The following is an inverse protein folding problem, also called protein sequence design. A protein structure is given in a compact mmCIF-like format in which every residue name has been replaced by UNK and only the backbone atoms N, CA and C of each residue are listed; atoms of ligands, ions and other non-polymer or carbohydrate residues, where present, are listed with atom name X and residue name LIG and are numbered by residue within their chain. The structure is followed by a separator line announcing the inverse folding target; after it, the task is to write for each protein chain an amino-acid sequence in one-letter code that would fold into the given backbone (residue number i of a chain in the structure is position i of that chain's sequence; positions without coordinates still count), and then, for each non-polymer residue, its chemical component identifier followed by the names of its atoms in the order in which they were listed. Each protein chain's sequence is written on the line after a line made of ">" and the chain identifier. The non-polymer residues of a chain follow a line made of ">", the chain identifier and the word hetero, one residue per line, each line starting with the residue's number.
data_IF_134077440847
#
_entry.id   IF_134077440847
#
_cell.length_a   1.000
_cell.length_b   1.000
_cell.length_c   1.000
_cell.angle_alpha   90.00
_cell.angle_beta   90.00
_cell.angle_gamma   90.00
#
_symmetry.space_group_name_H-M   'P 1'
#
loop_
_entity.id
_entity.type
_entity.pdbx_description
1 polymer ?
#
# COMPACT_ATOMS: atom_id res chain seq x y z
N UNK A 1 37.78 20.53 25.26
CA UNK A 1 37.04 21.50 24.06
C UNK A 1 36.01 20.45 23.11
N UNK A 2 34.92 20.84 23.67
CA UNK A 2 33.94 20.01 23.21
C UNK A 2 33.69 20.50 21.71
N UNK A 3 33.25 19.77 20.28
CA UNK A 3 33.19 19.80 18.78
C UNK A 3 31.88 19.06 18.96
N UNK A 4 30.33 20.08 18.67
CA UNK A 4 29.50 19.79 18.49
C UNK A 4 29.65 19.01 17.77
N UNK A 5 28.43 17.87 18.11
CA UNK A 5 27.47 16.72 17.58
C UNK A 5 26.91 17.46 16.52
N UNK A 6 27.28 17.30 15.27
CA UNK A 6 26.79 17.72 13.86
C UNK A 6 25.24 16.84 13.76
N UNK A 7 24.40 17.29 14.45
CA UNK A 7 23.11 17.24 14.41
C UNK A 7 22.45 17.42 12.77
N UNK A 8 22.41 16.21 12.13
CA UNK A 8 22.61 15.29 10.57
C UNK A 8 20.73 15.43 10.56
N UNK A 9 20.87 16.38 9.89
CA UNK A 9 19.41 16.77 9.42
C UNK A 9 18.64 15.89 8.63
N UNK A 10 17.92 15.15 9.24
CA UNK A 10 17.48 13.98 8.59
C UNK A 10 16.33 14.47 7.57
N UNK A 11 16.28 14.43 6.48
CA UNK A 11 14.73 14.70 5.54
C UNK A 11 13.69 14.08 5.90
N UNK A 12 12.75 15.43 5.91
CA UNK A 12 11.49 15.46 6.07
C UNK A 12 10.51 14.86 4.89
N UNK A 13 9.53 13.86 5.72
CA UNK A 13 8.82 14.11 4.05
C UNK A 13 7.41 14.45 4.65
N UNK A 14 6.25 15.11 4.22
CA UNK A 14 4.78 15.43 4.16
C UNK A 14 4.14 14.44 3.74
N UNK A 15 3.56 14.02 4.35
CA UNK A 15 2.35 12.43 4.54
C UNK A 15 0.83 13.16 5.25
N UNK A 16 -0.06 12.73 4.64
CA UNK A 16 -1.43 12.67 4.89
C UNK A 16 -1.71 11.44 5.87
N UNK A 17 -1.80 11.64 7.42
CA UNK A 17 -2.46 10.98 8.74
C UNK A 17 -3.54 10.50 8.38
N UNK A 18 -3.86 8.94 7.90
CA UNK A 18 -5.25 8.03 7.46
C UNK A 18 -6.31 7.70 8.63
N UNK A 19 -5.47 8.27 9.82
CA UNK A 19 -6.09 8.49 11.47
C UNK A 19 -7.14 9.58 11.24
N UNK A 20 -6.68 10.96 11.25
CA UNK A 20 -6.93 12.39 11.93
C UNK A 20 -6.79 13.20 10.39
N UNK A 21 -6.53 13.09 8.90
CA UNK A 21 -6.38 13.31 7.90
C UNK A 21 -5.18 14.60 7.89
N UNK A 22 -4.63 14.96 9.37
CA UNK A 22 -3.56 15.80 9.00
C UNK A 22 -2.48 15.54 7.98
N UNK A 23 -2.08 16.48 7.37
CA UNK A 23 -0.27 16.39 7.11
C UNK A 23 0.62 17.06 8.13
N UNK A 24 1.34 15.93 8.31
CA UNK A 24 2.55 15.52 9.15
C UNK A 24 4.10 15.43 8.77
N UNK A 25 4.99 15.52 9.08
CA UNK A 25 6.06 14.89 8.93
C UNK A 25 6.81 14.04 9.45
N UNK A 26 7.03 13.30 8.86
CA UNK A 26 7.72 11.97 9.23
C UNK A 26 9.12 11.58 8.42
N UNK A 27 10.00 11.40 9.60
CA UNK A 27 11.56 11.07 8.93
C UNK A 27 11.42 10.34 7.57
N UNK A 28 12.05 10.87 6.93
CA UNK A 28 12.22 10.63 5.43
C UNK A 28 13.21 9.50 5.56
N UNK A 29 14.51 9.31 6.52
CA UNK A 29 14.84 7.98 6.41
C UNK A 29 14.30 6.78 7.02
N UNK A 30 13.09 6.99 6.96
CA UNK A 30 12.53 5.67 7.42
C UNK A 30 12.05 4.82 6.21
N UNK A 31 12.36 3.25 6.26
CA UNK A 31 12.34 2.13 5.43
C UNK A 31 10.89 2.33 4.77
N UNK A 32 10.97 2.01 3.40
CA UNK A 32 9.46 1.85 2.91
C UNK A 32 8.59 1.12 3.61
N UNK A 33 7.45 1.18 3.83
CA UNK A 33 6.47 0.89 3.81
C UNK A 33 6.72 0.73 6.00
N UNK A 34 7.25 1.42 6.19
CA UNK A 34 8.18 1.29 7.82
C UNK A 34 6.97 1.98 8.61
N UNK A 35 6.33 1.86 9.24
CA UNK A 35 5.48 2.57 10.60
C UNK A 35 6.04 3.87 11.37
N UNK A 36 5.57 4.67 11.89
CA UNK A 36 5.79 5.96 12.55
C UNK A 36 4.48 6.70 13.34
N UNK A 37 4.02 6.70 14.74
CA UNK A 37 3.02 7.07 14.99
C UNK A 37 2.95 8.98 14.65
N UNK A 38 1.54 9.17 14.66
CA UNK A 38 1.34 10.52 13.97
C UNK A 38 1.25 11.21 15.07
N UNK A 39 1.95 12.84 14.81
CA UNK A 39 2.39 13.29 16.01
C UNK A 39 0.63 13.95 16.63
N UNK A 40 0.03 14.18 15.67
CA UNK A 40 -1.21 14.94 15.98
C UNK A 40 -2.13 13.74 16.45
N UNK A 41 -2.56 12.24 16.37
CA UNK A 41 -3.47 11.67 16.97
C UNK A 41 -2.27 9.68 17.03
N UNK A 42 -1.98 10.08 17.42
CA UNK A 42 -0.75 8.86 17.53
C UNK A 42 -1.17 7.44 16.81
N UNK A 43 -2.06 7.55 15.26
CA UNK A 43 -2.01 6.91 14.65
C UNK A 43 -0.93 6.50 13.93
N UNK A 44 -0.75 4.94 13.63
CA UNK A 44 0.01 4.62 12.57
C UNK A 44 0.31 5.34 11.23
N UNK A 45 1.39 6.01 10.99
CA UNK A 45 1.28 6.58 9.47
C UNK A 45 2.49 5.45 8.70
N UNK A 46 2.09 4.86 7.15
CA UNK A 46 3.31 4.53 6.96
C UNK A 46 4.06 5.30 6.37
N UNK A 47 5.61 5.20 5.78
CA UNK A 47 5.88 5.82 4.73
C UNK A 47 5.55 5.22 3.71
N UNK A 48 5.68 6.30 2.75
CA UNK A 48 4.91 5.41 1.20
C UNK A 48 6.04 5.19 0.37
N UNK A 49 5.64 4.35 -0.09
CA UNK A 49 6.51 3.29 -1.05
C UNK A 49 6.04 4.06 -2.77
N UNK A 50 6.95 4.15 -3.53
CA UNK A 50 6.79 4.43 -5.21
C UNK A 50 7.06 2.83 -5.63
N UNK A 51 5.81 2.50 -6.38
CA UNK A 51 6.10 1.39 -7.40
C UNK A 51 6.09 1.51 -8.11
N UNK A 52 6.25 1.12 -9.03
CA UNK A 52 6.32 1.83 -10.86
C UNK A 52 5.50 3.26 -10.77
N UNK A 53 4.18 2.98 -10.91
CA UNK A 53 3.13 4.70 -11.10
C UNK A 53 2.53 4.74 -10.06
N UNK A 54 2.36 3.40 -8.99
CA UNK A 54 1.86 3.84 -8.07
C UNK A 54 2.03 4.30 -6.45
N UNK A 55 1.53 5.18 -5.93
CA UNK A 55 2.15 5.73 -4.86
C UNK A 55 1.44 4.86 -3.58
N UNK A 56 2.08 3.84 -2.76
CA UNK A 56 0.97 2.91 -1.82
C UNK A 56 1.55 4.27 -0.92
N UNK A 57 0.00 4.30 -0.45
CA UNK A 57 -0.04 5.52 0.97
C UNK A 57 -0.70 4.77 2.20
N UNK A 58 -1.11 3.88 2.51
CA UNK A 58 -1.28 3.33 3.46
C UNK A 58 -2.31 1.60 3.40
N UNK A 59 -2.00 0.62 4.42
CA UNK A 59 -2.52 -0.78 4.40
C UNK A 59 -4.17 -0.14 4.50
N UNK A 60 -4.86 -1.30 3.79
CA UNK A 60 -6.41 -0.91 3.86
C UNK A 60 -7.13 -2.15 4.73
N UNK A 61 -6.50 -3.47 3.73
CA UNK A 61 -6.83 -4.89 4.72
C UNK A 61 -5.47 -5.52 4.80
N UNK A 62 -5.18 -6.72 5.34
CA UNK A 62 -4.74 -7.40 5.55
C UNK A 62 -5.28 -9.07 5.58
N UNK A 63 -4.76 -9.90 4.73
CA UNK A 63 -5.14 -10.97 4.55
C UNK A 63 -3.94 -12.48 4.56
N UNK A 64 -4.46 -13.69 4.80
CA UNK A 64 -3.22 -14.71 4.26
C UNK A 64 -2.60 -14.19 3.42
N UNK A 65 -2.79 -13.95 2.15
CA UNK A 65 -2.09 -14.13 1.23
C UNK A 65 -1.10 -12.69 0.93
N UNK A 66 -1.45 -11.62 1.42
CA UNK A 66 -0.86 -10.23 1.12
C UNK A 66 -1.69 -9.24 1.68
N UNK A 67 -1.12 -7.73 1.93
CA UNK A 67 -1.23 -6.46 2.41
C UNK A 67 -2.36 -6.00 1.00
N UNK A 68 -3.45 -5.36 1.59
CA UNK A 68 -4.06 -4.59 0.41
C UNK A 68 -3.80 -2.99 0.72
N UNK A 69 -3.26 -2.12 0.32
CA UNK A 69 -3.29 -0.64 -0.13
C UNK A 69 -3.34 -0.10 -0.68
N UNK A 70 -4.19 1.74 -0.15
CA UNK A 70 -4.80 2.32 -0.46
C UNK A 70 -3.76 2.84 -1.76
N UNK A 71 -3.57 2.93 -2.62
CA UNK A 71 -2.64 3.95 -3.83
C UNK A 71 -3.34 5.02 -4.48
N UNK A 72 -1.84 5.74 -5.06
CA UNK A 72 -2.20 6.34 -5.47
C UNK A 72 -1.56 6.21 -7.25
N UNK A 73 -2.28 6.03 -8.40
CA UNK A 73 -1.98 5.98 -9.29
C UNK A 73 -1.50 6.84 -10.40
N UNK A 74 -0.42 7.81 -9.97
CA UNK A 74 0.67 9.18 -10.87
C UNK A 74 0.60 8.74 -12.31
N UNK A 75 -0.20 8.20 -12.75
CA UNK A 75 -0.45 7.84 -14.46
C UNK A 75 -1.73 7.92 -14.47
N UNK A 76 -2.39 7.71 -14.17
CA UNK A 76 -3.88 7.98 -14.05
C UNK A 76 -4.60 8.86 -13.48
N UNK A 77 -3.92 9.27 -12.50
CA UNK A 77 -4.47 10.23 -11.61
C UNK A 77 -5.77 10.07 -10.83
N UNK A 78 -5.66 9.19 -9.99
CA UNK A 78 -7.10 7.95 -9.29
C UNK A 78 -6.68 7.36 -7.96
N UNK A 79 -7.46 7.09 -7.36
CA UNK A 79 -6.95 6.25 -6.59
C UNK A 79 -7.49 4.81 -6.50
N UNK A 80 -6.36 3.67 -6.42
CA UNK A 80 -6.38 2.18 -6.32
C UNK A 80 -6.25 1.73 -5.35
N UNK A 81 -6.74 0.37 -5.47
CA UNK A 81 -6.41 -0.65 -4.08
C UNK A 81 -5.29 -1.77 -5.01
N UNK A 82 -3.86 -1.80 -4.14
CA UNK A 82 -3.05 -2.47 -4.61
C UNK A 82 -2.62 -3.76 -3.69
N UNK A 83 -3.41 -4.97 -4.11
CA UNK A 83 -2.92 -5.88 -3.30
C UNK A 83 -1.63 -6.63 -3.59
N UNK A 84 -0.78 -6.19 -2.57
CA UNK A 84 0.86 -6.97 -2.66
C UNK A 84 0.87 -8.24 -1.68
N UNK A 85 1.24 -9.12 -2.94
CA UNK A 85 1.82 -10.42 -2.28
C UNK A 85 3.18 -10.35 -1.16
N UNK A 86 2.65 -11.07 0.37
CA UNK A 86 3.87 -11.35 1.08
C UNK A 86 5.32 -12.03 0.28
N UNK A 87 6.64 -11.79 0.79
CA UNK A 87 7.92 -11.87 -0.32
C UNK A 87 7.86 -13.93 0.22
N UNK A 88 7.47 -14.31 1.91
CA UNK A 88 7.25 -15.53 1.95
C UNK A 88 6.63 -16.24 1.20
N UNK A 89 5.97 -15.72 0.31
CA UNK A 89 4.73 -16.86 -0.47
C UNK A 89 4.72 -16.56 -1.90
N UNK A 90 5.76 -15.91 -2.18
CA UNK A 90 6.14 -15.31 -3.94
C UNK A 90 6.68 -16.35 -4.17
N UNK A 91 7.52 -17.76 -3.30
CA UNK A 91 7.79 -19.21 -4.19
C UNK A 91 6.58 -19.96 -4.29
N UNK A 92 5.47 -20.38 -3.64
CA UNK A 92 4.56 -21.17 -2.98
C UNK A 92 3.69 -21.16 -4.47
N UNK A 93 3.67 -21.99 -5.46
CA UNK A 93 2.69 -22.28 -5.88
C UNK A 93 1.43 -22.53 -6.31
N UNK A 94 1.32 -23.24 -5.04
CA UNK A 94 -0.25 -23.22 -4.62
C UNK A 94 -0.86 -21.90 -4.26
N UNK A 95 -0.67 -21.12 -3.42
CA UNK A 95 -0.76 -19.37 -3.10
C UNK A 95 -0.72 -19.18 -4.13
N UNK A 96 0.20 -18.79 -5.11
CA UNK A 96 0.37 -18.48 -6.50
C UNK A 96 -1.06 -18.41 -7.84
N UNK A 97 -1.59 -19.59 -7.32
CA UNK A 97 -2.33 -20.21 -8.47
C UNK A 97 -3.66 -20.17 -7.37
N UNK A 98 -3.57 -19.38 -6.67
CA UNK A 98 -5.14 -19.08 -5.52
C UNK A 98 -5.24 -17.26 -5.90
N UNK A 99 -4.16 -16.95 -6.21
CA UNK A 99 -4.08 -15.11 -6.42
C UNK A 99 -4.43 -15.26 -7.84
N UNK A 100 -3.68 -16.05 -9.01
CA UNK A 100 -4.20 -15.93 -10.32
C UNK A 100 -5.97 -16.37 -10.22
N UNK A 101 -6.25 -17.11 -9.51
CA UNK A 101 -7.90 -17.60 -9.48
C UNK A 101 -8.77 -16.67 -8.93
N UNK A 102 -8.38 -16.31 -7.81
CA UNK A 102 -9.09 -14.91 -7.18
C UNK A 102 -8.96 -13.85 -8.26
N UNK A 103 -7.79 -13.41 -9.14
CA UNK A 103 -7.72 -12.22 -10.31
C UNK A 103 -8.56 -12.94 -11.06
N UNK A 104 -8.70 -13.85 -11.87
CA UNK A 104 -9.63 -14.09 -12.98
C UNK A 104 -11.44 -14.63 -12.73
N UNK A 105 -11.60 -14.84 -11.49
CA UNK A 105 -12.57 -14.76 -10.67
C UNK A 105 -13.50 -13.41 -11.31
N UNK A 106 -12.86 -12.52 -9.87
CA UNK A 106 -13.07 -11.00 -10.08
C UNK A 106 -12.81 -10.49 -11.76
N UNK A 107 -11.69 -10.46 -12.45
CA UNK A 107 -11.74 -9.76 -13.47
C UNK A 107 -12.71 -10.77 -14.54
N UNK A 108 -13.55 -11.92 -14.36
CA UNK A 108 -15.02 -12.35 -15.00
C UNK A 108 -15.84 -11.64 -15.16
N UNK A 109 -16.06 -11.73 -13.84
CA UNK A 109 -17.06 -10.97 -13.07
C UNK A 109 -17.62 -9.71 -13.75
N UNK A 110 -18.57 -8.85 -14.02
CA UNK A 110 -18.07 -7.45 -14.84
C UNK A 110 -20.14 -7.19 -14.75
N UNK A 111 -20.06 -7.06 -12.88
CA UNK A 111 -21.41 -6.36 -12.58
C UNK A 111 -20.78 -5.40 -11.58
N UNK A 112 -21.80 -4.71 -11.15
CA UNK A 112 -22.00 -3.06 -10.91
C UNK A 112 -21.45 -3.16 -9.35
N UNK A 113 -21.21 -4.41 -8.48
CA UNK A 113 -21.08 -4.82 -7.00
C UNK A 113 -19.84 -5.26 -6.72
N UNK A 114 -18.89 -5.65 -7.91
CA UNK A 114 -17.51 -6.53 -8.31
C UNK A 114 -16.57 -5.14 -8.06
N UNK A 115 -15.86 -5.82 -7.43
CA UNK A 115 -13.80 -4.50 -7.48
C UNK A 115 -13.84 -4.68 -9.25
N UNK A 116 -13.22 -3.89 -9.80
CA UNK A 116 -13.03 -4.21 -10.92
C UNK A 116 -11.27 -4.15 -10.57
N UNK A 117 -10.71 -4.93 -11.65
CA UNK A 117 -9.69 -5.44 -11.82
C UNK A 117 -9.02 -4.55 -12.84
N UNK A 118 -7.87 -3.73 -12.58
CA UNK A 118 -7.16 -2.90 -13.72
C UNK A 118 -5.67 -3.72 -14.24
N UNK A 119 -4.92 -4.30 -13.04
CA UNK A 119 -3.62 -5.12 -13.44
C UNK A 119 -3.35 -5.97 -12.99
N UNK A 120 -2.85 -6.84 -13.28
CA UNK A 120 -1.95 -8.34 -12.34
C UNK A 120 -0.22 -8.26 -12.92
N UNK A 121 0.64 -7.85 -12.08
CA UNK A 121 2.05 -7.81 -12.72
C UNK A 121 2.68 -7.88 -11.61
N UNK A 122 4.74 -8.09 -11.55
CA UNK A 122 5.63 -8.53 -11.20
C UNK A 122 6.56 -7.15 -11.26
N UNK A 123 6.71 -6.81 -9.71
CA UNK A 123 8.06 -6.13 -9.68
C UNK A 123 9.23 -6.46 -8.84
N UNK A 124 10.32 -6.96 -9.31
CA UNK A 124 11.62 -7.40 -8.42
C UNK A 124 11.26 -8.50 -7.96
N UNK A 125 10.13 -9.33 -8.19
CA UNK A 125 9.79 -10.59 -7.37
C UNK A 125 8.58 -10.19 -6.32
N UNK A 126 8.60 -8.85 -6.27
CA UNK A 126 6.96 -8.63 -5.81
C UNK A 126 5.62 -8.43 -6.76
N UNK A 127 4.43 -9.57 -6.07
CA UNK A 127 3.55 -9.42 -7.16
C UNK A 127 2.49 -8.86 -6.67
N UNK A 128 1.86 -8.14 -7.38
CA UNK A 128 1.01 -7.62 -6.80
C UNK A 128 -0.59 -7.41 -8.08
N UNK A 129 -1.61 -7.17 -7.37
CA UNK A 129 -2.66 -7.21 -8.21
C UNK A 129 -3.50 -5.58 -7.55
N UNK A 130 -3.68 -4.29 -9.02
CA UNK A 130 -4.36 -3.16 -9.22
C UNK A 130 -5.90 -3.10 -8.97
N UNK A 131 -6.47 -2.97 -8.43
CA UNK A 131 -7.98 -2.73 -8.55
C UNK A 131 -8.53 -1.81 -8.32
N UNK A 132 -9.92 -1.67 -7.84
CA UNK A 132 -10.75 -0.61 -7.55
C UNK A 132 -10.36 -0.09 -6.16
N UNK A 133 -10.66 0.76 -5.61
CA UNK A 133 -10.87 1.42 -4.37
C UNK A 133 -12.46 0.86 -3.74
N UNK A 134 -12.57 0.41 -3.30
CA UNK A 134 -13.78 -0.06 -2.84
C UNK A 134 -13.89 0.84 -1.31
N UNK A 135 -14.80 2.30 -1.93
CA UNK A 135 -14.78 2.94 -0.34
C UNK A 135 -15.77 2.93 0.15
N UNK A 136 -16.80 2.19 0.17
CA UNK A 136 -17.92 1.31 0.93
C UNK A 136 -17.26 0.22 1.73
N UNK A 137 -17.25 0.58 2.63
CA UNK A 137 -16.57 -0.68 3.89
C UNK A 137 -16.93 -2.01 3.25
N UNK A 138 -15.74 -2.91 4.13
CA UNK A 138 -16.03 -4.46 4.25
C UNK A 138 -17.37 -4.68 3.73
N UNK A 139 -17.80 -6.24 2.53
CA UNK A 139 -18.50 -6.61 2.29
C UNK A 139 -18.60 -7.94 3.79
N UNK A 140 -18.49 -7.87 5.02
CA UNK A 140 -18.88 -8.38 6.01
C UNK A 140 -20.41 -8.32 6.16
N UNK A 141 -21.25 -9.09 5.86
CA UNK A 141 -22.57 -9.26 5.81
C UNK A 141 -22.79 -10.72 6.90
#
# INVERSE_FOLDING_TARGET
>A
MSIEESKERKPLKMVQCGGCGAKVFIPGDLEPLATTPCSKCESPIMMPMMMRQFNLLRPIAEGGMGVVYRAFDTTLEREVAVKLMKAELADDKEVLEGFYREARACACLNHTNIIHIYAFDELEGMRYLVMEVADNGSLDG
#
